data_IF_803295324315
#
_entry.id   IF_803295324315
#
_cell.length_a   1.000
_cell.length_b   1.000
_cell.length_c   1.000
_cell.angle_alpha   90.00
_cell.angle_beta   90.00
_cell.angle_gamma   90.00
#
_symmetry.space_group_name_H-M   'P 1'
#
loop_
_entity.id
_entity.type
_entity.pdbx_description
1 polymer ?
#
# COMPACT_ATOMS: atom_id res chain seq x y z
N UNK A 1 -4.97 19.50 -34.93
CA UNK A 1 -5.64 19.25 -33.52
C UNK A 1 -6.37 18.37 -32.94
N UNK A 2 -5.76 17.73 -32.31
CA UNK A 2 -6.08 16.09 -31.70
C UNK A 2 -6.88 16.83 -30.44
N UNK A 3 -7.84 15.50 -30.43
CA UNK A 3 -9.22 15.85 -29.52
C UNK A 3 -8.81 14.89 -28.43
N UNK A 4 -8.47 15.25 -27.46
CA UNK A 4 -8.73 14.71 -26.10
C UNK A 4 -9.45 12.93 -25.45
N UNK A 5 -9.24 11.99 -26.24
CA UNK A 5 -10.00 10.93 -25.78
C UNK A 5 -10.40 11.06 -23.95
N UNK A 6 -11.78 11.48 -23.71
CA UNK A 6 -12.27 11.33 -22.56
C UNK A 6 -12.32 9.58 -22.58
N UNK A 7 -12.54 9.13 -21.48
CA UNK A 7 -12.28 7.53 -21.55
C UNK A 7 -13.15 7.28 -20.49
N UNK A 8 -14.44 7.14 -20.55
CA UNK A 8 -15.32 7.29 -19.27
C UNK A 8 -15.10 5.35 -18.69
N UNK A 9 -14.17 5.88 -17.01
CA UNK A 9 -14.40 4.67 -16.25
C UNK A 9 -15.89 4.01 -15.63
N UNK A 10 -15.83 2.52 -16.55
CA UNK A 10 -17.31 2.17 -16.04
C UNK A 10 -16.78 1.26 -14.57
N UNK A 11 -17.94 1.62 -13.72
CA UNK A 11 -17.77 0.83 -12.42
C UNK A 11 -17.51 -0.37 -12.83
N UNK A 12 -16.96 -0.91 -12.05
CA UNK A 12 -16.46 -2.46 -12.01
C UNK A 12 -16.36 -2.53 -10.59
N UNK A 13 -17.60 -3.64 -10.08
CA UNK A 13 -17.26 -4.25 -8.64
C UNK A 13 -16.38 -5.11 -9.13
N UNK A 14 -15.38 -5.61 -8.32
CA UNK A 14 -14.53 -6.45 -8.63
C UNK A 14 -13.51 -6.21 -8.23
N UNK A 15 -12.25 -6.63 -7.42
CA UNK A 15 -10.71 -6.45 -6.50
C UNK A 15 -10.20 -6.74 -7.40
N UNK A 16 -9.81 -5.49 -8.58
CA UNK A 16 -9.25 -4.87 -9.31
C UNK A 16 -7.93 -5.05 -8.73
N UNK A 17 -6.73 -5.70 -8.86
CA UNK A 17 -5.53 -5.14 -7.98
C UNK A 17 -4.95 -3.95 -9.35
N UNK A 18 -4.43 -2.77 -8.83
CA UNK A 18 -4.23 -1.91 -9.57
C UNK A 18 -2.66 -1.97 -10.12
N UNK A 19 -2.33 -2.41 -11.11
CA UNK A 19 -0.80 -2.69 -10.92
C UNK A 19 -0.14 -1.48 -11.80
N UNK A 20 -1.14 -0.30 -12.60
CA UNK A 20 -0.33 0.28 -12.78
C UNK A 20 -0.15 1.93 -12.28
N UNK A 21 -0.56 1.31 -11.16
CA UNK A 21 0.05 2.39 -9.83
C UNK A 21 1.40 1.46 -9.41
N UNK A 22 1.97 1.99 -10.07
CA UNK A 22 3.56 1.91 -9.50
C UNK A 22 3.55 2.49 -8.11
N UNK A 23 4.23 2.77 -6.97
CA UNK A 23 4.63 3.24 -5.57
C UNK A 23 6.06 3.04 -5.65
N UNK A 24 6.79 4.26 -6.76
CA UNK A 24 8.01 4.14 -6.60
C UNK A 24 8.61 4.41 -5.28
N UNK A 25 7.86 5.01 -4.37
CA UNK A 25 8.66 5.50 -3.08
C UNK A 25 8.20 4.77 -2.21
N UNK A 26 8.10 2.91 -2.35
CA UNK A 26 8.14 2.20 -1.64
C UNK A 26 9.31 1.83 -1.44
N UNK A 27 9.60 1.74 0.15
CA UNK A 27 10.90 0.65 0.03
C UNK A 27 10.68 -0.34 1.19
N UNK A 28 10.94 -1.18 1.08
CA UNK A 28 11.09 -2.66 1.89
C UNK A 28 12.19 -3.08 2.28
N UNK A 29 12.24 -3.26 3.92
CA UNK A 29 13.37 -3.28 4.48
C UNK A 29 13.52 -4.00 5.80
N UNK A 30 13.81 -3.85 6.42
CA UNK A 30 13.69 -4.74 8.28
C UNK A 30 14.46 -3.77 9.44
N UNK A 31 13.64 -3.70 10.36
CA UNK A 31 13.85 -3.18 11.32
C UNK A 31 15.23 -3.91 12.19
N UNK A 32 15.63 -2.94 13.18
CA UNK A 32 17.08 -3.49 13.83
C UNK A 32 17.00 -4.68 14.63
N UNK A 33 15.66 -5.37 14.71
CA UNK A 33 14.94 -6.79 15.42
C UNK A 33 14.77 -7.77 14.14
N UNK A 34 14.78 -7.63 12.76
CA UNK A 34 14.77 -8.35 11.73
C UNK A 34 13.45 -8.24 11.76
N UNK A 35 12.38 -7.48 11.84
CA UNK A 35 10.69 -7.47 12.18
C UNK A 35 10.63 -6.76 10.21
N UNK A 36 9.91 -6.80 9.42
CA UNK A 36 9.17 -6.16 8.02
C UNK A 36 9.13 -4.88 8.13
N UNK A 37 9.39 -4.56 7.17
CA UNK A 37 9.05 -2.45 7.59
C UNK A 37 9.06 -2.14 6.11
N UNK A 38 8.02 -1.62 5.80
CA UNK A 38 8.28 -0.62 4.40
C UNK A 38 7.90 0.53 4.75
N UNK A 39 8.35 1.23 3.68
CA UNK A 39 8.31 2.82 3.83
C UNK A 39 7.93 3.35 2.84
N UNK A 40 6.69 4.11 3.00
CA UNK A 40 6.36 5.25 1.76
C UNK A 40 5.98 6.56 2.27
N UNK A 41 7.06 6.92 1.65
CA UNK A 41 7.71 8.53 1.75
C UNK A 41 8.03 8.43 3.34
N UNK A 42 7.56 9.35 4.33
CA UNK A 42 7.93 9.71 5.45
C UNK A 42 7.39 8.34 6.62
N UNK A 43 6.09 7.93 5.67
CA UNK A 43 5.48 6.63 6.62
C UNK A 43 6.08 5.77 6.61
N UNK A 44 5.97 4.97 7.88
CA UNK A 44 6.26 3.51 8.63
C UNK A 44 5.33 2.63 8.32
N UNK A 45 4.80 1.20 8.24
CA UNK A 45 4.02 0.83 8.06
C UNK A 45 4.57 -0.65 8.53
N UNK A 46 4.12 -1.51 9.20
CA UNK A 46 4.60 -3.01 10.02
C UNK A 46 3.59 -3.77 9.52
N UNK A 47 4.21 -5.19 9.11
CA UNK A 47 3.45 -6.33 8.09
C UNK A 47 2.72 -6.44 9.25
N UNK A 48 1.56 -7.07 9.22
CA UNK A 48 0.77 -7.93 10.15
C UNK A 48 1.17 -9.01 10.66
N UNK A 49 1.06 -9.64 11.59
CA UNK A 49 1.77 -10.59 12.36
C UNK A 49 1.00 -11.89 11.64
N UNK A 50 -0.51 -11.84 11.48
CA UNK A 50 -1.45 -13.19 11.21
C UNK A 50 -0.92 -12.97 9.08
N UNK A 51 -0.62 -12.36 8.71
CA UNK A 51 -0.53 -12.05 7.23
C UNK A 51 1.27 -12.61 6.92
N UNK A 52 0.50 -14.05 6.16
CA UNK A 52 1.76 -15.40 5.58
C UNK A 52 1.46 -15.72 3.91
N UNK A 53 2.31 -16.06 3.38
CA UNK A 53 2.43 -15.95 1.88
C UNK A 53 2.63 -14.70 1.54
N UNK A 54 2.23 -14.52 -0.43
CA UNK A 54 3.28 -13.46 -0.78
C UNK A 54 2.09 -12.22 -0.91
N UNK A 55 0.83 -12.49 -0.29
CA UNK A 55 -0.10 -11.79 -0.10
C UNK A 55 -0.01 -11.26 1.46
N UNK A 56 0.46 -9.53 1.68
CA UNK A 56 0.18 -9.45 2.89
C UNK A 56 -0.24 -8.32 3.48
N UNK A 57 -0.29 -8.08 4.51
CA UNK A 57 -0.97 -6.71 4.76
C UNK A 57 0.00 -5.87 6.15
N UNK A 58 -0.17 -4.66 5.24
CA UNK A 58 1.07 -3.69 6.22
C UNK A 58 -0.16 -2.70 6.91
N UNK A 59 0.11 -2.10 8.00
CA UNK A 59 -0.43 -1.23 9.01
C UNK A 59 0.86 0.05 9.39
N UNK A 60 -0.02 1.31 9.31
CA UNK A 60 1.14 2.24 9.82
C UNK A 60 1.27 2.24 11.00
N UNK A 61 2.84 2.31 11.62
CA UNK A 61 3.01 2.06 13.10
C UNK A 61 2.63 2.79 14.27
N UNK A 62 1.64 4.24 13.74
CA UNK A 62 1.15 4.76 14.72
C UNK A 62 0.01 4.71 14.86
N UNK A 63 -0.16 3.79 15.95
CA UNK A 63 -1.12 3.09 16.80
C UNK A 63 -1.54 3.96 17.74
N UNK A 64 -1.17 4.30 18.45
CA UNK A 64 -1.35 5.45 19.60
C UNK A 64 -2.47 6.43 19.03
N UNK A 65 -2.11 6.86 17.86
CA UNK A 65 -3.37 8.07 17.17
C UNK A 65 -4.82 7.17 16.82
N UNK A 66 -4.70 5.49 16.60
CA UNK A 66 -5.38 4.77 15.83
C UNK A 66 -5.48 5.13 14.25
N UNK A 67 -4.09 5.65 13.57
CA UNK A 67 -4.06 5.60 12.31
C UNK A 67 -4.61 4.22 11.14
N UNK A 68 -5.45 5.09 10.45
CA UNK A 68 -6.20 3.80 9.81
C UNK A 68 -5.42 3.73 8.27
N UNK A 69 -4.65 3.95 7.91
CA UNK A 69 -3.78 3.67 6.89
C UNK A 69 -3.34 2.19 6.70
N UNK A 70 -3.58 1.87 5.56
CA UNK A 70 -2.83 0.29 5.76
C UNK A 70 -2.88 0.55 3.94
N UNK A 71 -1.95 -0.57 3.41
CA UNK A 71 -1.37 -1.19 2.53
C UNK A 71 -1.46 -2.92 2.31
N UNK A 72 -1.79 -3.52 1.40
CA UNK A 72 -1.50 -4.51 0.66
C UNK A 72 -0.46 -4.95 -0.29
N UNK A 73 0.71 -5.82 0.19
CA UNK A 73 1.37 -6.59 -1.06
C UNK A 73 1.10 -7.67 -1.78
N UNK A 74 1.51 -7.69 -3.10
CA UNK A 74 2.02 -9.25 -3.21
C UNK A 74 2.88 -9.16 -3.76
N UNK A 75 3.92 -10.04 -3.22
CA UNK A 75 5.61 -10.41 -3.49
C UNK A 75 6.13 -9.09 -3.96
N UNK A 76 5.89 -8.12 -3.08
CA UNK A 76 6.47 -6.72 -2.96
C UNK A 76 6.03 -6.08 -3.70
N UNK A 77 5.00 -5.86 -4.58
CA UNK A 77 4.39 -5.22 -5.17
C UNK A 77 3.20 -4.51 -4.50
N UNK A 78 2.69 -3.29 -3.94
CA UNK A 78 1.99 -3.05 -3.43
C UNK A 78 0.49 -2.62 -4.66
N UNK A 79 -0.47 -3.64 -4.24
CA UNK A 79 -1.63 -4.08 -4.73
C UNK A 79 -2.93 -3.09 -3.91
N UNK A 80 -2.95 -2.52 -3.54
CA UNK A 80 -3.86 -1.39 -2.61
C UNK A 80 -3.29 -0.65 -1.28
N UNK A 81 -3.63 0.75 -1.52
CA UNK A 81 -2.78 1.81 -0.49
C UNK A 81 -4.15 2.83 -0.12
N UNK A 82 -4.34 2.60 1.46
CA UNK A 82 -5.18 3.55 1.75
C UNK A 82 -4.16 4.48 2.50
N UNK A 83 -3.53 5.77 1.96
CA UNK A 83 -2.70 6.76 2.44
C UNK A 83 -2.93 7.65 3.61
N UNK A 84 -4.42 7.22 3.69
CA UNK A 84 -4.76 8.34 4.65
C UNK A 84 -3.97 8.68 6.31
N UNK A 85 -3.71 9.25 6.91
CA UNK A 85 -3.22 9.14 7.80
C UNK A 85 -4.06 10.30 8.83
N UNK A 86 -3.96 9.78 10.13
CA UNK A 86 -5.07 11.03 11.31
C UNK A 86 -3.67 11.34 11.60
N UNK A 87 -2.52 11.40 11.65
CA UNK A 87 -1.28 12.48 12.81
C UNK A 87 -0.17 12.60 12.05
#
# INVERSE_FOLDING_TARGET
>A
MLVLLQEEDPQVHGHHYDLRRSYPEAFFTHTRFGNPLMLIGSYRFNKRSDSKGPYLRWVCTRKDTRCRATAHTLDNIIVMLNNTHNH
#
